data_IF_973574848449
#
_entry.id   IF_973574848449
#
_cell.length_a   1.000
_cell.length_b   1.000
_cell.length_c   1.000
_cell.angle_alpha   90.00
_cell.angle_beta   90.00
_cell.angle_gamma   90.00
#
_symmetry.space_group_name_H-M   'P 1'
#
loop_
_entity.id
_entity.type
_entity.pdbx_description
1 polymer ?
#
# COMPACT_ATOMS: atom_id res chain seq x y z
N UNK A 1 20.16 3.15 13.24
CA UNK A 1 19.77 2.89 12.39
C UNK A 1 18.46 1.98 12.73
N UNK A 2 16.93 2.12 12.30
CA UNK A 2 16.00 1.55 12.28
C UNK A 2 16.15 0.08 11.28
N UNK A 3 15.67 -0.93 11.68
CA UNK A 3 15.91 -1.94 11.12
C UNK A 3 14.51 -1.55 10.16
N UNK A 4 14.55 -1.97 8.79
CA UNK A 4 13.30 -1.93 7.71
C UNK A 4 12.32 -2.53 8.11
N UNK A 5 10.93 -2.56 7.99
CA UNK A 5 10.01 -3.21 8.60
C UNK A 5 10.03 -4.57 7.28
N UNK A 6 8.93 -5.76 7.72
CA UNK A 6 8.99 -6.65 7.10
C UNK A 6 8.10 -6.47 5.38
N UNK A 7 8.86 -6.83 4.59
CA UNK A 7 7.85 -6.41 2.91
C UNK A 7 6.12 -6.45 3.32
N UNK A 8 5.50 -5.65 2.75
CA UNK A 8 4.37 -5.11 2.89
C UNK A 8 3.52 -6.63 2.41
N UNK A 9 4.15 -6.56 1.35
CA UNK A 9 3.95 -8.19 0.75
C UNK A 9 4.83 -8.97 0.00
N UNK A 10 4.79 -10.32 0.63
CA UNK A 10 6.10 -10.81 -0.03
C UNK A 10 5.64 -11.21 -1.09
N UNK A 11 6.92 -10.91 -2.01
CA UNK A 11 7.02 -11.19 -3.81
C UNK A 11 7.35 -12.50 -4.23
N UNK A 12 6.34 -13.55 -3.36
CA UNK A 12 6.49 -14.78 -3.78
C UNK A 12 5.44 -14.91 -5.35
N UNK A 13 6.51 -14.97 -6.63
CA UNK A 13 6.02 -15.58 -7.24
C UNK A 13 5.62 -14.65 -8.41
N UNK A 14 6.27 -13.20 -8.80
CA UNK A 14 5.78 -12.70 -9.41
C UNK A 14 7.26 -12.95 -10.79
N UNK A 15 6.65 -13.68 -12.29
CA UNK A 15 7.71 -13.21 -13.24
C UNK A 15 8.05 -12.19 -13.34
N UNK A 16 9.53 -11.95 -13.26
CA UNK A 16 10.46 -10.91 -12.93
C UNK A 16 10.42 -10.46 -14.42
N UNK A 17 9.13 -9.42 -14.53
CA UNK A 17 8.97 -8.89 -15.63
C UNK A 17 10.12 -6.95 -15.57
N UNK A 18 9.58 -6.32 -16.80
CA UNK A 18 10.51 -5.35 -17.01
C UNK A 18 10.22 -4.40 -15.89
N UNK A 19 9.04 -4.25 -15.47
CA UNK A 19 8.07 -3.31 -13.90
C UNK A 19 8.79 -3.66 -12.85
N UNK A 20 8.98 -5.17 -12.55
CA UNK A 20 9.77 -6.15 -11.41
C UNK A 20 10.79 -5.33 -11.14
N UNK A 21 11.45 -5.47 -12.40
CA UNK A 21 12.92 -5.39 -12.29
C UNK A 21 13.10 -3.67 -11.75
N UNK A 22 12.37 -2.65 -11.90
CA UNK A 22 12.13 -1.38 -11.49
C UNK A 22 11.39 -0.83 -10.05
N UNK A 23 10.89 -2.38 -9.74
CA UNK A 23 10.32 -2.18 -8.36
C UNK A 23 11.04 -1.01 -6.76
N UNK A 24 10.38 -0.91 -6.91
CA UNK A 24 11.18 0.09 -5.32
C UNK A 24 10.82 -0.95 -4.06
N UNK A 25 11.81 -1.08 -3.41
CA UNK A 25 10.74 -2.28 -2.06
C UNK A 25 10.12 -1.34 -1.32
N UNK A 26 8.99 -2.10 -0.49
CA UNK A 26 7.84 -1.49 -0.19
C UNK A 26 7.64 -2.07 1.46
N UNK A 27 7.90 -1.74 2.54
CA UNK A 27 7.74 -2.35 4.06
C UNK A 27 6.39 -2.18 4.64
N UNK A 28 5.72 -3.29 5.21
CA UNK A 28 5.13 -2.47 6.48
C UNK A 28 5.41 -1.83 7.25
N UNK A 29 5.27 -0.67 7.68
CA UNK A 29 5.58 0.38 9.07
C UNK A 29 4.26 0.05 9.84
N UNK A 30 3.35 1.30 10.40
CA UNK A 30 2.73 1.15 11.55
C UNK A 30 1.08 0.43 10.54
N UNK A 31 0.06 0.39 11.78
CA UNK A 31 -1.17 -0.07 11.53
C UNK A 31 -1.67 -0.93 10.47
N UNK A 32 -0.67 -2.46 10.18
CA UNK A 32 -0.89 -3.32 9.98
C UNK A 32 -1.19 -4.63 10.67
N UNK A 33 -2.02 -5.49 10.02
CA UNK A 33 -2.08 -6.99 10.66
C UNK A 33 -1.07 -8.06 9.55
N UNK A 34 -0.70 -9.53 10.77
CA UNK A 34 0.33 -9.77 9.41
C UNK A 34 -0.35 -10.31 8.41
N UNK A 35 0.45 -10.70 8.01
CA UNK A 35 0.20 -11.10 6.03
C UNK A 35 -0.74 -12.52 6.13
N UNK A 36 -1.65 -12.32 5.56
CA UNK A 36 -2.00 -13.69 5.13
C UNK A 36 -2.28 -13.99 3.52
N UNK A 37 -2.58 -15.37 3.35
CA UNK A 37 -2.67 -15.79 1.65
C UNK A 37 -4.31 -16.23 1.58
N UNK A 38 -4.39 -16.27 0.41
CA UNK A 38 -5.94 -16.78 -0.28
C UNK A 38 -5.41 -17.57 -1.94
N UNK A 39 -5.26 -18.81 -1.71
CA UNK A 39 -4.81 -18.83 -3.55
C UNK A 39 -3.64 -19.37 -3.56
N UNK A 40 -2.32 -18.96 -2.31
CA UNK A 40 -1.30 -18.54 -2.98
C UNK A 40 -0.53 -17.00 -3.06
N UNK A 41 -1.97 -16.25 -3.40
CA UNK A 41 -1.50 -15.26 -3.61
C UNK A 41 -1.47 -14.25 -1.54
N UNK A 42 -0.45 -13.60 -1.55
CA UNK A 42 -0.13 -12.88 -0.31
C UNK A 42 -1.10 -11.60 -0.45
N UNK A 43 -1.96 -10.96 1.00
CA UNK A 43 -2.71 -10.29 1.01
C UNK A 43 -2.54 -9.47 2.18
N UNK A 44 -2.69 -8.18 2.62
CA UNK A 44 -2.49 -7.98 4.38
C UNK A 44 -3.76 -7.04 4.32
N UNK A 45 -4.48 -6.77 5.75
CA UNK A 45 -5.24 -5.96 6.20
C UNK A 45 -4.62 -5.14 7.25
N UNK A 46 -5.12 -3.75 7.29
CA UNK A 46 -4.87 -2.61 7.93
C UNK A 46 -5.67 -3.18 9.45
N UNK A 47 -5.20 -2.78 10.41
CA UNK A 47 -5.53 -3.01 11.77
C UNK A 47 -6.21 -1.61 12.45
N UNK A 48 -5.73 -0.67 11.56
CA UNK A 48 -5.94 0.61 12.11
C UNK A 48 -6.77 1.70 10.71
N UNK A 49 -7.39 2.90 11.08
CA UNK A 49 -7.84 3.21 9.77
C UNK A 49 -7.06 4.02 9.27
N UNK A 50 -5.74 4.18 9.53
CA UNK A 50 -4.79 4.50 9.47
C UNK A 50 -3.58 3.92 8.85
N UNK A 51 -2.76 3.01 7.74
CA UNK A 51 -1.76 2.25 7.91
C UNK A 51 -0.59 2.92 7.01
N UNK A 52 0.30 3.00 7.77
CA UNK A 52 1.83 3.17 6.68
C UNK A 52 2.68 2.17 6.17
N UNK A 53 3.09 2.06 4.68
CA UNK A 53 3.61 1.69 4.43
C UNK A 53 4.94 2.43 3.99
N UNK A 54 6.18 2.15 4.03
CA UNK A 54 7.33 2.91 3.50
C UNK A 54 8.40 2.23 2.49
N UNK A 55 8.86 3.15 2.19
CA UNK A 55 10.06 2.76 0.56
C UNK A 55 10.92 4.29 0.75
N UNK A 56 12.26 3.27 0.44
CA UNK A 56 13.45 4.76 0.08
C UNK A 56 13.76 4.97 -1.17
N UNK A 57 14.43 6.12 -1.27
CA UNK A 57 14.75 6.93 -2.60
C UNK A 57 15.89 7.65 -1.99
N UNK A 58 16.74 7.39 -3.33
CA UNK A 58 18.55 7.92 -2.92
C UNK A 58 17.88 9.92 -3.36
N UNK A 59 17.45 10.19 -3.92
CA UNK A 59 16.88 11.02 -4.60
C UNK A 59 15.30 11.39 -4.67
N UNK A 60 14.54 12.48 -4.74
CA UNK A 60 13.44 12.76 -5.33
C UNK A 60 13.28 12.63 -6.47
N UNK A 61 12.28 11.98 -7.23
CA UNK A 61 11.78 12.04 -8.48
C UNK A 61 10.66 10.98 -8.42
N UNK A 62 9.91 11.40 -10.18
CA UNK A 62 8.77 10.78 -10.13
C UNK A 62 8.31 9.44 -10.40
N UNK A 63 7.60 8.77 -10.07
CA UNK A 63 7.15 7.45 -9.96
C UNK A 63 5.62 6.60 -10.45
N UNK A 64 5.75 5.47 -10.20
CA UNK A 64 4.40 5.12 -10.37
C UNK A 64 3.86 4.68 -9.03
N UNK A 65 3.08 4.31 -8.50
CA UNK A 65 2.49 3.90 -7.46
C UNK A 65 1.27 3.01 -8.65
N UNK A 66 1.28 1.54 -8.54
CA UNK A 66 0.27 0.38 -9.12
C UNK A 66 -0.15 -0.19 -7.67
N UNK A 67 -1.52 -0.59 -7.33
CA UNK A 67 -1.69 -1.05 -5.79
C UNK A 67 -3.60 -1.11 -6.51
N UNK A 68 -3.42 -2.19 -5.90
CA UNK A 68 -5.14 -3.51 -5.55
C UNK A 68 -5.25 -3.56 -4.15
N UNK A 69 -6.14 -2.40 -3.63
CA UNK A 69 -6.48 -2.15 -2.31
C UNK A 69 -7.89 -1.16 -2.20
N UNK A 70 -8.63 -2.04 -1.63
CA UNK A 70 -10.32 -1.53 -1.13
C UNK A 70 -10.43 -1.36 0.34
N UNK A 71 -11.39 -0.30 0.72
CA UNK A 71 -11.64 0.01 2.09
C UNK A 71 -12.47 -1.50 2.23
N UNK A 72 -12.66 -2.07 3.93
CA UNK A 72 -13.80 -2.73 4.61
C UNK A 72 -14.64 -2.46 4.21
N UNK A 73 -15.55 -3.06 3.61
CA UNK A 73 -17.22 -2.59 3.74
C UNK A 73 -18.08 -3.06 5.06
N UNK A 74 -18.56 -2.17 5.29
CA UNK A 74 -19.49 -2.01 6.92
C UNK A 74 -21.05 -2.14 6.14
N UNK A 75 -21.72 -3.19 6.44
CA UNK A 75 -23.24 -2.94 5.63
C UNK A 75 -23.48 -3.10 4.48
N UNK A 76 -22.69 -3.65 3.97
CA UNK A 76 -22.14 -3.91 2.28
C UNK A 76 -22.18 -2.59 1.48
N UNK A 77 -21.60 -1.53 2.14
CA UNK A 77 -21.31 -0.37 1.39
C UNK A 77 -19.28 -0.05 1.72
N UNK A 78 -19.35 0.19 0.72
CA UNK A 78 -17.49 0.27 0.50
C UNK A 78 -16.72 1.60 1.01
N UNK A 79 -16.12 1.70 1.67
CA UNK A 79 -15.87 3.00 2.54
C UNK A 79 -14.46 3.80 1.32
N UNK A 80 -14.59 4.91 1.13
CA UNK A 80 -13.75 5.72 0.93
C UNK A 80 -12.40 5.47 0.98
N UNK A 81 -11.08 5.25 0.19
CA UNK A 81 -9.55 5.21 0.61
C UNK A 81 -8.74 6.19 0.18
N UNK A 82 -8.78 6.92 1.07
CA UNK A 82 -7.52 7.87 0.81
C UNK A 82 -6.00 7.49 0.71
N UNK A 83 -5.21 7.82 -0.09
CA UNK A 83 -4.19 7.36 -0.74
C UNK A 83 -2.76 8.70 -0.44
N UNK A 84 -1.89 9.04 -0.11
CA UNK A 84 -1.15 9.62 0.14
C UNK A 84 0.59 9.19 0.26
N UNK A 85 1.26 10.04 -0.59
CA UNK A 85 2.78 9.96 -0.22
C UNK A 85 3.32 10.68 0.28
N UNK A 86 3.65 10.63 1.13
CA UNK A 86 4.17 12.17 2.77
C UNK A 86 2.82 12.96 2.91
N UNK A 87 3.03 14.27 2.19
CA UNK A 87 2.20 15.44 2.34
C UNK A 87 1.07 15.34 1.07
N UNK A 88 1.43 14.75 0.03
CA UNK A 88 0.55 14.71 -0.78
C UNK A 88 -0.59 13.60 -1.21
N UNK A 89 -1.45 13.89 -1.03
CA UNK A 89 -2.64 13.23 -1.02
C UNK A 89 -3.05 12.73 -3.10
N UNK A 90 -2.64 11.51 -3.35
CA UNK A 90 -2.81 11.03 -4.81
C UNK A 90 -4.42 10.41 -5.14
N UNK A 91 -5.16 10.00 -4.21
CA UNK A 91 -6.66 10.22 -4.11
C UNK A 91 -7.07 9.54 -2.99
N UNK A 92 -8.42 10.22 -3.01
CA UNK A 92 -9.33 10.20 -2.01
C UNK A 92 -10.82 9.32 -2.15
N UNK A 93 -10.28 8.77 -3.40
CA UNK A 93 -11.55 7.60 -3.41
C UNK A 93 -10.62 6.63 -4.23
N UNK A 94 -9.56 5.52 -3.87
CA UNK A 94 -9.16 4.74 -4.80
C UNK A 94 -9.81 3.65 -5.06
N UNK A 95 -10.04 3.56 -6.52
CA UNK A 95 -11.01 2.83 -7.26
C UNK A 95 -10.92 0.78 -7.55
N UNK A 96 -9.87 0.53 -6.22
CA UNK A 96 -9.45 -0.57 -6.01
C UNK A 96 -7.94 -1.19 -7.22
N UNK A 97 -8.27 -1.39 -8.00
CA UNK A 97 -7.14 -1.72 -8.97
C UNK A 97 -6.52 -0.80 -9.69
N UNK A 98 -5.54 0.36 -9.15
CA UNK A 98 -5.15 1.14 -9.85
C UNK A 98 -3.79 1.45 -9.98
N UNK A 99 -3.44 2.41 -11.17
CA UNK A 99 -2.26 3.20 -11.58
C UNK A 99 -1.82 4.37 -11.21
N UNK A 100 -1.69 5.10 -10.63
CA UNK A 100 -1.62 6.17 -10.40
C UNK A 100 0.10 7.00 -10.57
N UNK A 101 0.38 8.35 -11.09
CA UNK A 101 1.82 8.87 -11.03
C UNK A 101 2.01 9.74 -9.41
N UNK A 102 3.37 9.10 -9.28
CA UNK A 102 3.82 9.40 -7.76
C UNK A 102 4.06 11.26 -8.35
N UNK A 103 3.93 12.26 -8.25
CA UNK A 103 5.00 13.55 -8.83
C UNK A 103 6.42 13.36 -7.87
N UNK A 104 7.37 14.07 -8.37
CA UNK A 104 8.68 13.92 -7.73
C UNK A 104 8.50 15.13 -6.21
N UNK A 105 7.71 16.15 -5.96
CA UNK A 105 7.10 17.01 -5.23
C UNK A 105 6.76 16.11 -4.39
N UNK A 106 6.01 15.21 -4.18
CA UNK A 106 5.68 14.16 -3.33
C UNK A 106 6.83 12.98 -2.80
N UNK A 107 7.73 13.20 -3.26
CA UNK A 107 8.77 12.24 -2.92
C UNK A 107 10.01 13.31 -2.42
N UNK A 108 10.99 12.63 -1.21
CA UNK A 108 12.13 13.01 -0.73
C UNK A 108 13.19 12.19 -0.58
N UNK A 109 14.35 12.18 -0.46
CA UNK A 109 15.64 11.31 0.13
C UNK A 109 15.42 10.76 1.02
N UNK A 110 15.77 9.79 1.18
CA UNK A 110 15.77 8.73 2.28
C UNK A 110 14.44 8.23 2.48
N UNK A 111 13.49 8.22 3.75
CA UNK A 111 12.12 7.28 3.63
C UNK A 111 10.68 8.04 3.22
N UNK A 112 10.29 7.82 2.73
CA UNK A 112 9.09 8.27 2.21
C UNK A 112 7.85 7.35 2.69
N UNK A 113 6.39 7.97 3.26
CA UNK A 113 5.64 7.31 3.52
C UNK A 113 4.60 6.61 2.70
N UNK A 114 3.96 5.83 2.49
CA UNK A 114 2.39 5.77 1.94
C UNK A 114 1.67 5.44 3.15
N UNK A 115 0.83 6.66 2.74
CA UNK A 115 -0.74 6.19 4.36
C UNK A 115 -2.02 5.82 3.16
N UNK A 116 -2.50 4.76 3.63
CA UNK A 116 -3.44 4.09 3.27
C UNK A 116 -4.50 4.42 4.30
N UNK A 117 -5.53 5.05 3.91
CA UNK A 117 -6.80 5.70 5.16
C UNK A 117 -7.93 5.44 4.87
N UNK A 118 -8.70 5.32 5.78
CA UNK A 118 -9.99 4.83 5.43
C UNK A 118 -11.01 5.79 7.02
N UNK A 119 -12.34 5.87 7.00
CA UNK A 119 -12.92 6.02 7.90
C UNK A 119 -12.67 5.68 9.44
N UNK A 120 -12.96 4.97 9.20
CA UNK A 120 -13.13 3.36 10.05
C UNK A 120 -12.68 2.00 9.86
N UNK A 121 -12.10 1.21 10.96
CA UNK A 121 -11.93 -0.29 10.33
C UNK A 121 -13.16 -0.77 11.09
N UNK A 122 -13.90 -1.86 10.45
CA UNK A 122 -15.09 -2.45 10.82
C UNK A 122 -14.68 -4.09 11.21
N UNK A 123 -15.34 -4.67 12.17
CA UNK A 123 -14.90 -5.76 12.50
C UNK A 123 -16.58 -6.99 11.50
N UNK A 124 -16.37 -7.95 10.64
CA UNK A 124 -16.96 -8.42 10.17
C UNK A 124 -17.04 -9.37 11.12
N UNK A 125 -18.37 -10.52 10.48
CA UNK A 125 -19.06 -11.48 11.22
C UNK A 125 -18.32 -12.98 11.40
N UNK A 126 -17.87 -13.26 12.18
CA UNK A 126 -16.63 -14.73 12.47
C UNK A 126 -15.20 -13.90 12.22
N UNK A 127 -14.95 -12.87 12.02
CA UNK A 127 -13.56 -11.96 12.01
C UNK A 127 -13.75 -11.69 13.69
N UNK A 128 -12.80 -11.82 14.28
CA UNK A 128 -12.42 -11.18 15.38
C UNK A 128 -11.79 -9.89 15.29
N UNK A 129 -11.04 -9.84 14.35
CA UNK A 129 -10.15 -8.49 13.81
C UNK A 129 -11.35 -7.44 13.09
N UNK A 130 -10.40 -6.10 13.90
CA UNK A 130 -10.79 -4.93 13.22
C UNK A 130 -10.26 -5.29 12.04
N UNK A 131 -10.91 -4.72 10.63
CA UNK A 131 -10.08 -4.41 9.53
C UNK A 131 -10.76 -3.19 8.50
N UNK A 132 -9.21 -2.21 8.50
CA UNK A 132 -9.70 -0.98 7.45
C UNK A 132 -9.58 -1.05 5.80
N UNK A 133 -8.12 -1.36 5.69
CA UNK A 133 -7.51 -1.62 4.06
C UNK A 133 -7.07 -3.13 3.93
N UNK A 134 -7.92 -3.53 2.90
CA UNK A 134 -7.20 -4.84 2.20
C UNK A 134 -6.42 -4.33 0.81
N UNK A 135 -5.32 -4.84 1.36
CA UNK A 135 -4.57 -4.94 0.51
C UNK A 135 -3.90 -5.70 -0.30
N UNK A 136 -3.93 -6.64 -2.03
CA UNK A 136 -3.60 -7.62 -2.48
C UNK A 136 -2.37 -7.26 -3.53
N UNK A 137 -2.23 -5.97 -4.04
CA UNK A 137 -0.68 -5.83 -4.61
C UNK A 137 -0.54 -4.19 -4.10
N UNK A 138 0.86 -4.05 -4.54
CA UNK A 138 1.28 -2.91 -4.26
C UNK A 138 2.85 -2.57 -4.41
N UNK A 139 2.46 -1.60 -5.62
CA UNK A 139 4.55 -1.50 -5.82
C UNK A 139 4.19 -0.24 -6.12
N UNK A 140 5.73 0.16 -6.20
CA UNK A 140 6.72 1.50 -6.40
C UNK A 140 7.30 1.19 -7.71
N UNK A 141 6.93 1.90 -8.73
CA UNK A 141 7.74 1.70 -9.88
C UNK A 141 8.65 2.58 -10.43
N UNK A 142 9.56 2.86 -10.94
CA UNK A 142 10.52 3.70 -12.01
C UNK A 142 9.90 4.19 -13.07
N UNK A 143 9.94 5.19 -13.72
CA UNK A 143 9.37 5.55 -15.22
C UNK A 143 10.59 4.63 -16.09
N UNK A 144 10.43 4.16 -17.21
CA UNK A 144 11.06 4.18 -18.40
C UNK A 144 11.79 5.16 -18.81
N UNK A 145 13.46 4.48 -19.04
CA UNK A 145 14.37 6.26 -19.01
C UNK A 145 14.07 6.49 -20.74
#
# INVERSE_FOLDING_TARGET
>A
MTTPGPPLLALSELRIDDETARAVPVAAAEGWHEQERVGGQPYRWSAEPSAVASFTLVSPRALFLAMDAIGAAADGVAQPLTVRVNDVVLSVQWPGTQRVAIPAAATRAGRNDLVLEVPRTVQPPGDARRLGVLVRQLRIIEPDV
#
